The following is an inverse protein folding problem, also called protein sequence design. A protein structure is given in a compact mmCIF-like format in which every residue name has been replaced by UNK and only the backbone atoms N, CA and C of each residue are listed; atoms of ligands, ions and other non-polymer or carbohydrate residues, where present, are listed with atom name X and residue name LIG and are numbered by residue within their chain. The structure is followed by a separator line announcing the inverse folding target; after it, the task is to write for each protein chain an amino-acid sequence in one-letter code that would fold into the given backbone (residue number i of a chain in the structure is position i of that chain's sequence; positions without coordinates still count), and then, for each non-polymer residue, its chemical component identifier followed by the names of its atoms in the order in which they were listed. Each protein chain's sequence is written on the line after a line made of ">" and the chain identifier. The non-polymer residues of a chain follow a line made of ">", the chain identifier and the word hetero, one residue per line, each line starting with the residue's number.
data_IF_742429682363
#
_entry.id   IF_742429682363
#
_cell.length_a   1.000
_cell.length_b   1.000
_cell.length_c   1.000
_cell.angle_alpha   90.00
_cell.angle_beta   90.00
_cell.angle_gamma   90.00
#
_symmetry.space_group_name_H-M   'P 1'
#
loop_
_entity.id
_entity.type
_entity.pdbx_description
1 polymer ?
#
# COMPACT_ATOMS: atom_id res chain seq x y z
N UNK A 1 -12.07 -21.70 18.09
CA UNK A 1 -13.13 -19.92 18.15
C UNK A 1 -12.60 -19.06 18.67
N UNK A 2 -11.30 -19.38 19.62
CA UNK A 2 -10.68 -17.44 20.32
C UNK A 2 -9.94 -16.98 19.26
N UNK A 3 -9.22 -17.36 18.18
CA UNK A 3 -8.10 -16.63 17.24
C UNK A 3 -9.43 -15.97 16.37
N UNK A 4 -10.22 -16.46 16.00
CA UNK A 4 -11.43 -15.96 14.57
C UNK A 4 -12.16 -14.43 15.34
N UNK A 5 -12.46 -15.04 16.61
CA UNK A 5 -12.78 -13.69 17.39
C UNK A 5 -11.95 -12.77 17.76
N UNK A 6 -10.53 -13.18 18.26
CA UNK A 6 -9.55 -12.11 17.84
C UNK A 6 -9.16 -11.25 16.93
N UNK A 7 -9.48 -12.45 15.67
CA UNK A 7 -9.45 -11.79 14.64
C UNK A 7 -10.58 -10.52 14.19
N UNK A 8 -12.08 -11.03 14.28
CA UNK A 8 -12.80 -10.35 14.39
C UNK A 8 -12.95 -9.08 15.41
N UNK A 9 -12.44 -9.26 16.12
CA UNK A 9 -12.35 -8.08 16.92
C UNK A 9 -11.39 -7.08 17.03
N UNK A 10 -9.82 -7.40 16.65
CA UNK A 10 -9.22 -6.48 15.73
C UNK A 10 -9.55 -5.61 14.36
N UNK A 11 -10.60 -6.43 13.52
CA UNK A 11 -10.99 -5.97 12.64
C UNK A 11 -12.04 -4.75 12.50
N UNK A 12 -12.70 -4.57 13.95
CA UNK A 12 -13.75 -3.90 14.28
C UNK A 12 -12.88 -2.74 15.02
N UNK A 13 -11.94 -2.85 15.88
CA UNK A 13 -11.20 -1.79 16.31
C UNK A 13 -10.48 -1.07 15.68
N UNK A 14 -10.05 -1.51 14.50
CA UNK A 14 -9.67 -0.91 13.27
C UNK A 14 -10.49 0.04 12.37
N UNK A 15 -11.28 -0.45 12.27
CA UNK A 15 -12.62 0.31 11.40
C UNK A 15 -13.20 1.23 12.11
N UNK A 16 -13.39 0.87 13.64
CA UNK A 16 -14.60 1.81 14.64
C UNK A 16 -12.88 2.79 14.86
N UNK A 17 -11.56 2.79 14.83
CA UNK A 17 -10.84 4.05 15.44
C UNK A 17 -10.84 4.61 13.70
N UNK A 18 -11.25 4.18 12.69
CA UNK A 18 -10.90 4.96 11.31
C UNK A 18 -12.21 5.71 11.00
N UNK A 19 -13.42 5.28 11.58
CA UNK A 19 -14.45 5.92 11.48
C UNK A 19 -14.83 7.61 12.83
N UNK A 20 -14.17 7.01 13.80
CA UNK A 20 -13.75 8.20 14.61
C UNK A 20 -12.75 8.98 14.47
N UNK A 21 -11.84 9.09 13.52
CA UNK A 21 -10.54 10.12 13.30
C UNK A 21 -9.70 9.41 14.57
N UNK A 22 -9.79 9.15 15.31
CA UNK A 22 -8.92 8.68 16.31
C UNK A 22 -7.25 8.06 15.80
N UNK A 23 -6.49 8.58 16.41
CA UNK A 23 -5.00 8.00 15.95
C UNK A 23 -5.04 6.40 15.92
N UNK A 24 -4.51 5.94 14.37
CA UNK A 24 -5.15 4.77 14.57
C UNK A 24 -3.40 3.52 14.89
N UNK A 25 -2.54 4.34 15.73
CA UNK A 25 -1.82 3.97 16.53
C UNK A 25 -2.08 2.38 17.84
N UNK A 26 -3.50 3.81 18.26
CA UNK A 26 -3.88 3.22 19.66
C UNK A 26 -4.47 1.78 19.39
N UNK A 27 -5.59 1.55 18.05
CA UNK A 27 -6.05 0.86 17.52
C UNK A 27 -5.15 -0.72 17.58
N UNK A 28 -3.97 0.03 16.39
CA UNK A 28 -2.63 -0.92 16.50
C UNK A 28 -2.25 -1.89 18.05
N UNK A 29 -2.03 -0.72 19.15
CA UNK A 29 -1.71 -1.54 20.12
C UNK A 29 -2.65 -2.29 20.96
N UNK A 30 -3.81 -1.54 21.05
CA UNK A 30 -4.75 -2.72 21.37
C UNK A 30 -5.38 -4.02 20.77
N UNK A 31 -4.90 -3.88 19.47
CA UNK A 31 -5.11 -5.49 18.88
C UNK A 31 -3.60 -6.06 19.19
N UNK A 32 -2.77 -5.24 19.42
CA UNK A 32 -1.34 -6.33 19.42
C UNK A 32 -1.19 -6.69 21.22
N UNK A 33 -1.89 -6.11 22.16
CA UNK A 33 -2.29 -6.59 23.22
C UNK A 33 -2.93 -7.57 23.34
N UNK A 34 -4.11 -7.52 23.02
CA UNK A 34 -5.28 -8.71 22.68
C UNK A 34 -4.29 -9.65 21.93
N UNK A 35 -4.19 -9.88 20.68
CA UNK A 35 -3.05 -11.24 20.46
C UNK A 35 -2.25 -11.42 21.36
N UNK A 36 -1.21 -10.67 21.72
CA UNK A 36 -0.38 -11.55 22.99
C UNK A 36 -1.49 -12.39 24.42
N UNK A 37 -2.27 -11.52 24.44
CA UNK A 37 -3.56 -11.87 25.91
C UNK A 37 -3.69 -13.46 25.30
N UNK A 38 -4.21 -13.52 24.47
CA UNK A 38 -4.83 -14.96 23.30
C UNK A 38 -3.76 -16.08 23.26
N UNK A 39 -2.60 -15.78 22.55
CA UNK A 39 -1.56 -16.07 22.24
C UNK A 39 -1.09 -17.10 24.03
N UNK A 40 -0.80 -15.96 24.82
CA UNK A 40 -0.20 -16.68 26.28
C UNK A 40 -1.26 -17.58 26.72
N UNK A 41 -2.46 -17.32 26.90
CA UNK A 41 -3.63 -18.54 27.04
C UNK A 41 -3.63 -19.68 26.56
N UNK A 42 -2.75 -19.74 25.36
CA UNK A 42 -3.06 -21.25 24.48
C UNK A 42 -1.13 -21.91 24.46
N UNK A 43 -0.48 -21.14 25.46
CA UNK A 43 0.50 -21.93 26.18
C UNK A 43 2.24 -21.25 25.01
N UNK A 44 1.76 -20.69 24.10
CA UNK A 44 3.15 -20.05 23.56
C UNK A 44 4.10 -19.01 24.67
N UNK A 45 5.23 -19.06 24.47
CA UNK A 45 6.28 -18.45 25.43
C UNK A 45 6.14 -16.65 25.10
N UNK A 46 6.78 -16.38 25.70
CA UNK A 46 6.54 -14.73 25.39
C UNK A 46 7.97 -14.73 24.42
N UNK A 47 8.91 -15.26 24.63
CA UNK A 47 10.45 -15.38 23.42
C UNK A 47 9.41 -15.70 22.47
N UNK A 48 8.95 -16.44 21.98
CA UNK A 48 8.34 -17.46 20.79
C UNK A 48 7.68 -15.84 20.26
N UNK A 49 6.82 -15.66 21.15
CA UNK A 49 6.03 -14.13 20.61
C UNK A 49 6.71 -12.80 19.96
N UNK A 50 7.88 -12.67 20.78
CA UNK A 50 8.69 -11.39 20.52
C UNK A 50 9.63 -11.82 19.47
N UNK A 51 9.86 -13.27 19.17
CA UNK A 51 10.89 -13.91 18.15
C UNK A 51 10.25 -13.65 16.69
N UNK A 52 8.55 -13.82 16.85
CA UNK A 52 7.82 -14.08 15.94
C UNK A 52 7.32 -12.00 15.36
N UNK A 53 7.70 -11.46 16.64
CA UNK A 53 7.22 -9.91 15.80
C UNK A 53 8.50 -9.19 15.95
N UNK A 54 9.92 -9.72 16.22
CA UNK A 54 10.79 -9.50 14.98
C UNK A 54 10.95 -10.12 14.17
N UNK A 55 10.60 -11.07 13.49
CA UNK A 55 10.68 -11.27 12.19
C UNK A 55 9.51 -10.95 11.19
N UNK A 56 8.75 -10.78 11.36
CA UNK A 56 7.75 -9.90 10.96
C UNK A 56 8.42 -8.31 10.91
N UNK A 57 9.17 -7.68 11.57
CA UNK A 57 9.41 -6.38 11.46
C UNK A 57 10.42 -6.23 10.27
N UNK A 58 11.24 -7.34 10.32
CA UNK A 58 12.47 -7.41 9.92
C UNK A 58 11.91 -7.64 8.15
N UNK A 59 11.00 -8.10 7.57
CA UNK A 59 10.35 -8.33 6.64
C UNK A 59 9.63 -7.00 6.23
N UNK A 60 9.02 -6.37 7.25
CA UNK A 60 8.50 -5.24 6.93
C UNK A 60 9.72 -3.95 5.96
N UNK A 61 10.91 -3.99 7.09
CA UNK A 61 12.13 -3.05 6.47
C UNK A 61 12.24 -3.24 5.46
N UNK A 62 12.63 -4.70 4.94
CA UNK A 62 13.16 -5.01 3.80
C UNK A 62 11.83 -3.94 2.80
N UNK A 63 10.80 -4.03 2.94
CA UNK A 63 9.58 -3.25 1.98
C UNK A 63 10.23 -1.55 2.13
N UNK A 64 10.33 -0.87 3.54
CA UNK A 64 10.95 0.39 3.02
C UNK A 64 11.90 0.45 2.53
N UNK A 65 12.78 -0.17 2.37
CA UNK A 65 14.03 0.36 1.77
C UNK A 65 13.87 0.34 0.23
N UNK A 66 12.72 -0.93 -0.17
CA UNK A 66 12.00 -0.65 -1.43
C UNK A 66 11.53 0.54 -1.85
N UNK A 67 10.63 0.99 -1.02
CA UNK A 67 9.74 2.25 -0.90
C UNK A 67 11.05 3.49 -1.00
N UNK A 68 11.88 3.38 -0.38
CA UNK A 68 12.86 4.34 -0.17
C UNK A 68 13.41 4.64 -2.27
N UNK A 69 13.80 3.24 -2.25
CA UNK A 69 14.49 3.79 -3.51
C UNK A 69 13.63 3.70 -5.23
N UNK A 70 12.34 3.45 -4.97
CA UNK A 70 11.30 3.85 -5.35
C UNK A 70 11.26 5.09 -5.45
N UNK A 71 11.29 5.95 -4.30
CA UNK A 71 11.34 7.42 -4.13
C UNK A 71 12.29 7.96 -4.63
N UNK A 72 13.55 7.67 -4.44
CA UNK A 72 14.93 8.29 -4.81
C UNK A 72 14.63 7.99 -6.84
N UNK A 73 14.32 7.17 -6.98
CA UNK A 73 14.58 7.15 -8.89
C UNK A 73 13.17 7.80 -9.14
N UNK A 74 12.15 8.08 -8.47
CA UNK A 74 10.76 8.75 -8.99
C UNK A 74 11.57 10.65 -9.11
N UNK A 75 11.99 11.07 -7.68
CA UNK A 75 12.64 11.84 -7.83
C UNK A 75 13.53 12.87 -9.01
N UNK A 76 14.49 11.29 -9.24
CA UNK A 76 15.16 12.09 -10.11
C UNK A 76 14.96 12.07 -11.96
N UNK A 77 13.95 11.27 -12.04
CA UNK A 77 13.05 11.43 -13.35
C UNK A 77 12.02 12.61 -13.61
N UNK A 78 11.65 12.99 -12.32
CA UNK A 78 10.99 14.22 -11.84
C UNK A 78 11.92 15.62 -12.61
N UNK A 79 13.39 15.30 -11.80
CA UNK A 79 13.90 16.57 -12.04
C UNK A 79 14.78 16.61 -13.46
N UNK A 80 15.03 15.12 -13.86
CA UNK A 80 15.31 14.70 -15.46
C UNK A 80 14.42 15.33 -16.96
N UNK A 81 12.98 15.51 -16.22
CA UNK A 81 12.34 15.73 -16.87
C UNK A 81 11.70 14.69 -18.02
N UNK A 82 12.17 13.19 -17.49
CA UNK A 82 11.47 12.20 -18.22
C UNK A 82 9.96 11.52 -17.90
N UNK A 83 9.74 11.77 -16.59
CA UNK A 83 8.63 11.59 -16.24
C UNK A 83 7.64 12.35 -16.85
N UNK A 84 7.66 13.85 -16.16
CA UNK A 84 6.86 14.75 -17.13
C UNK A 84 7.20 15.41 -18.25
N UNK A 85 7.76 14.69 -19.86
CA UNK A 85 7.45 14.51 -20.85
C UNK A 85 6.99 13.37 -21.37
N UNK A 86 6.95 11.98 -20.06
CA UNK A 86 6.17 11.15 -20.21
C UNK A 86 4.44 10.91 -20.56
N UNK A 87 4.32 11.91 -19.50
CA UNK A 87 2.87 12.77 -19.06
C UNK A 87 3.08 13.60 -20.62
N UNK A 88 3.21 14.28 -20.80
CA UNK A 88 3.07 15.37 -21.83
C UNK A 88 2.30 14.29 -23.30
N UNK A 89 3.11 13.89 -23.63
CA UNK A 89 3.03 12.73 -24.87
C UNK A 89 1.76 11.76 -24.28
N UNK A 90 1.92 10.98 -23.25
CA UNK A 90 0.87 10.66 -22.94
C UNK A 90 -0.88 10.60 -23.18
N UNK A 91 -0.84 12.12 -22.47
CA UNK A 91 -2.21 12.75 -22.20
C UNK A 91 -2.55 12.98 -24.25
N UNK A 92 -1.94 13.09 -25.11
CA UNK A 92 -2.11 13.50 -26.44
C UNK A 92 -2.24 12.10 -27.33
N UNK A 93 -1.99 10.79 -26.60
CA UNK A 93 -2.11 9.59 -27.61
C UNK A 93 -3.39 8.82 -26.61
N UNK A 94 -3.61 9.19 -25.48
CA UNK A 94 -4.57 8.35 -24.85
C UNK A 94 -6.14 9.70 -24.69
N UNK A 95 -7.07 8.86 -25.21
CA UNK A 95 -8.40 9.50 -24.82
C UNK A 95 -8.53 8.80 -23.74
N UNK A 96 -9.31 10.44 -22.80
CA UNK A 96 -9.67 10.28 -21.71
C UNK A 96 -10.50 9.43 -21.47
N UNK A 97 -11.71 8.87 -22.17
CA UNK A 97 -13.01 8.27 -21.81
C UNK A 97 -12.47 6.51 -21.38
N UNK A 98 -11.58 6.54 -21.97
CA UNK A 98 -10.78 4.95 -22.41
C UNK A 98 -9.83 4.84 -21.07
N UNK A 99 -9.22 6.12 -20.27
CA UNK A 99 -8.39 5.82 -19.34
C UNK A 99 -7.83 5.44 -18.14
N UNK A 100 -9.40 5.16 -17.66
CA UNK A 100 -9.06 3.77 -16.50
C UNK A 100 -8.56 2.57 -16.92
N UNK A 101 -9.76 1.69 -17.95
CA UNK A 101 -9.45 0.83 -18.67
C UNK A 101 -8.30 0.31 -18.86
N UNK A 102 -7.35 1.62 -19.69
CA UNK A 102 -5.88 1.06 -20.17
C UNK A 102 -4.72 1.23 -18.60
N UNK A 103 -5.20 2.11 -17.62
CA UNK A 103 -4.51 2.05 -16.29
C UNK A 103 -4.70 0.85 -15.63
N UNK A 104 -6.10 0.30 -15.41
CA UNK A 104 -5.95 -0.94 -15.39
C UNK A 104 -5.37 -2.38 -15.33
N UNK A 105 -5.54 -2.19 -16.66
CA UNK A 105 -5.05 -3.71 -17.89
C UNK A 105 -3.39 -2.99 -17.75
N UNK A 106 -2.94 -1.71 -17.68
CA UNK A 106 -1.74 -1.78 -17.35
C UNK A 106 -0.64 -1.88 -15.99
N UNK A 107 -1.78 -1.56 -15.24
CA UNK A 107 -1.37 -2.27 -13.96
C UNK A 107 -1.43 -3.46 -13.02
N UNK A 108 -2.68 -3.97 -13.98
CA UNK A 108 -2.77 -5.37 -13.67
C UNK A 108 -1.31 -6.71 -14.83
N UNK A 109 -1.03 -5.90 -15.78
CA UNK A 109 0.00 -6.68 -16.73
C UNK A 109 1.35 -6.39 -15.92
N UNK A 110 2.05 -5.67 -15.34
CA UNK A 110 2.68 -4.91 -14.55
C UNK A 110 3.08 -5.60 -13.32
N UNK A 111 1.71 -5.50 -13.09
CA UNK A 111 1.87 -6.31 -11.60
C UNK A 111 2.13 -7.87 -11.25
N UNK A 112 1.65 -8.54 -13.06
CA UNK A 112 1.89 -9.95 -13.14
C UNK A 112 3.07 -10.21 -13.02
N UNK A 113 4.31 -8.87 -14.14
CA UNK A 113 5.18 -9.26 -14.27
C UNK A 113 6.64 -8.96 -12.98
N UNK A 114 5.75 -7.72 -12.10
CA UNK A 114 6.58 -7.39 -10.96
C UNK A 114 6.92 -8.68 -9.75
N UNK A 115 5.12 -8.83 -9.84
CA UNK A 115 4.83 -9.64 -8.74
C UNK A 115 4.70 -9.40 -7.26
N UNK A 116 4.61 -8.09 -7.17
CA UNK A 116 3.80 -7.00 -6.18
C UNK A 116 2.94 -5.97 -6.39
N UNK A 117 2.63 -5.60 -5.51
CA UNK A 117 1.27 -4.56 -5.64
C UNK A 117 2.48 -3.03 -5.50
N UNK A 118 3.27 -2.88 -4.35
CA UNK A 118 4.17 -1.68 -4.08
C UNK A 118 5.35 -1.62 -5.12
N UNK A 119 5.75 -2.30 -5.85
CA UNK A 119 6.53 -2.69 -7.10
C UNK A 119 5.59 -1.87 -8.26
N UNK A 120 4.52 -1.88 -8.49
CA UNK A 120 3.91 -1.93 -9.44
C UNK A 120 3.30 -0.33 -9.77
N UNK A 121 2.81 0.26 -8.16
CA UNK A 121 2.73 1.65 -7.86
C UNK A 121 4.03 2.12 -8.24
N UNK A 122 5.11 1.69 -7.74
CA UNK A 122 6.02 2.67 -7.53
C UNK A 122 6.89 3.05 -9.34
N UNK A 123 6.67 2.05 -10.26
CA UNK A 123 7.05 2.17 -11.29
C UNK A 123 5.94 2.75 -12.08
N UNK A 124 4.58 2.66 -12.70
CA UNK A 124 3.66 2.58 -13.42
C UNK A 124 2.81 3.64 -13.06
N UNK A 125 2.06 3.17 -11.29
CA UNK A 125 1.22 3.55 -10.99
C UNK A 125 1.34 5.44 -10.33
N UNK A 126 2.50 5.76 -10.35
CA UNK A 126 2.89 7.43 -9.56
C UNK A 126 2.63 8.10 -11.39
N UNK A 127 3.11 7.44 -12.62
CA UNK A 127 3.09 8.03 -13.81
C UNK A 127 1.85 8.43 -14.05
N UNK A 128 0.89 7.57 -13.93
CA UNK A 128 -0.65 7.00 -14.32
C UNK A 128 -1.31 8.47 -13.73
N UNK A 129 -0.90 8.58 -12.27
CA UNK A 129 -1.83 9.05 -11.13
C UNK A 129 -1.47 10.40 -11.89
N UNK A 130 -0.12 10.99 -12.03
CA UNK A 130 0.34 12.46 -12.73
C UNK A 130 -0.47 12.98 -13.84
N UNK A 131 -0.40 11.77 -15.01
CA UNK A 131 -1.32 12.12 -16.03
C UNK A 131 -2.39 11.95 -16.18
N UNK A 132 -3.28 11.39 -15.06
CA UNK A 132 -4.69 11.63 -14.45
C UNK A 132 -4.91 13.06 -13.74
N UNK A 133 -4.02 13.62 -12.77
CA UNK A 133 -4.00 14.95 -12.14
C UNK A 133 -3.94 15.90 -13.48
N UNK A 134 -3.49 15.38 -14.31
CA UNK A 134 -3.37 16.80 -15.43
C UNK A 134 -4.43 16.12 -16.62
N UNK A 135 -5.20 15.51 -16.97
CA UNK A 135 -6.58 15.25 -17.62
C UNK A 135 -7.69 15.35 -16.82
N UNK A 136 -8.99 15.26 -17.70
CA UNK A 136 -9.95 15.94 -17.46
C UNK A 136 -10.98 14.81 -16.75
N UNK A 137 -10.39 13.62 -16.57
CA UNK A 137 -10.39 12.63 -15.67
C UNK A 137 -10.67 11.94 -14.05
N UNK A 138 -11.86 11.90 -13.62
CA UNK A 138 -11.98 12.24 -12.44
C UNK A 138 -10.77 11.15 -11.80
N UNK A 139 -10.14 12.24 -10.76
CA UNK A 139 -9.08 11.71 -9.90
C UNK A 139 -8.98 10.56 -9.17
N UNK A 140 -10.17 10.82 -8.35
CA UNK A 140 -10.80 9.78 -6.90
C UNK A 140 -11.33 8.44 -7.66
N UNK A 141 -11.13 8.58 -8.86
CA UNK A 141 -11.80 6.87 -9.63
C UNK A 141 -10.06 6.54 -10.23
N UNK A 142 -9.49 7.30 -10.42
CA UNK A 142 -7.88 6.48 -10.35
C UNK A 142 -7.56 6.34 -9.49
N UNK A 143 -7.58 7.21 -8.29
CA UNK A 143 -6.66 6.97 -7.03
C UNK A 143 -7.24 5.48 -6.33
N UNK A 144 -8.62 5.27 -6.42
CA UNK A 144 -9.43 4.23 -5.91
C UNK A 144 -10.09 4.23 -4.92
#
# INVERSE_FOLDING_TARGET
>A
MDLLITLILSFILLVFSTLKGYFIFYSLLASTLLWIAVLLRRGFLLKDLMQMAFSGAKKSFSVVIILLLIGAVTSTWMTAGTVPSLVYYGIQIINPNYFILLAFLLTSLVSLLIGTSFGTVGTIGIALMIMASNSAVNSNLVAG
#
